data_IF_980886530677
#
_entry.id   IF_980886530677
#
_cell.length_a   1.000
_cell.length_b   1.000
_cell.length_c   1.000
_cell.angle_alpha   90.00
_cell.angle_beta   90.00
_cell.angle_gamma   90.00
#
_symmetry.space_group_name_H-M   'P 1'
#
loop_
_entity.id
_entity.type
_entity.pdbx_description
1 polymer ?
#
# COMPACT_ATOMS: atom_id res chain seq x y z
N UNK A 1 8.87 -9.39 -5.92
CA UNK A 1 8.75 -8.53 -4.41
C UNK A 1 9.13 -7.56 -4.51
N UNK A 2 8.19 -6.32 -4.12
CA UNK A 2 9.24 -4.95 -4.52
C UNK A 2 9.11 -4.15 -2.92
N UNK A 3 10.42 -3.83 -2.63
CA UNK A 3 10.12 -3.10 -1.55
C UNK A 3 10.26 -1.05 -1.75
N UNK A 4 9.59 -0.42 -1.37
CA UNK A 4 10.31 0.61 -1.25
C UNK A 4 11.09 1.11 -0.15
N UNK A 5 11.74 2.09 -0.22
CA UNK A 5 12.90 2.78 0.42
C UNK A 5 12.99 4.35 0.68
N UNK A 6 13.05 4.76 1.77
CA UNK A 6 13.22 6.39 1.45
C UNK A 6 14.90 7.19 1.27
N UNK A 7 15.69 6.09 0.77
CA UNK A 7 16.90 6.54 0.28
C UNK A 7 18.51 5.26 0.21
N UNK A 8 18.57 5.75 -0.81
CA UNK A 8 19.80 4.16 -0.89
C UNK A 8 20.71 3.76 0.17
N UNK A 9 20.92 4.65 1.10
CA UNK A 9 21.25 3.99 2.43
C UNK A 9 20.40 2.65 2.86
N UNK A 10 18.90 3.22 3.14
CA UNK A 10 18.18 2.50 3.73
C UNK A 10 18.16 0.93 2.08
N UNK A 11 17.70 1.41 1.07
CA UNK A 11 17.81 0.54 -0.06
C UNK A 11 18.96 -0.64 -0.16
N UNK A 12 20.23 -0.20 0.31
CA UNK A 12 21.40 -1.13 0.38
C UNK A 12 21.03 -1.76 1.76
N UNK A 13 20.78 -1.48 2.69
CA UNK A 13 19.97 -2.20 4.23
C UNK A 13 19.26 -3.34 3.74
N UNK A 14 18.00 -2.79 2.80
CA UNK A 14 17.18 -3.62 2.36
C UNK A 14 17.69 -4.81 1.82
N UNK A 15 18.42 -4.55 0.53
CA UNK A 15 19.02 -5.74 -0.56
C UNK A 15 20.05 -7.10 0.34
N UNK A 16 21.00 -6.19 1.25
CA UNK A 16 21.63 -6.98 2.16
C UNK A 16 20.62 -8.08 3.21
N UNK A 17 20.18 -7.38 3.37
CA UNK A 17 18.89 -8.34 4.14
C UNK A 17 17.82 -9.29 3.49
N UNK A 18 17.50 -9.53 2.29
CA UNK A 18 17.08 -10.24 1.24
C UNK A 18 18.36 -11.06 0.93
N UNK A 19 19.76 -10.34 -0.04
CA UNK A 19 20.51 -11.55 0.07
C UNK A 19 21.01 -12.58 0.86
N UNK A 20 21.02 -12.16 2.02
CA UNK A 20 21.44 -12.86 3.06
C UNK A 20 20.64 -14.00 3.26
N UNK A 21 19.00 -14.07 3.31
CA UNK A 21 17.72 -14.66 3.03
C UNK A 21 18.15 -15.70 2.41
N UNK A 22 18.23 -15.49 0.94
CA UNK A 22 18.67 -15.69 -0.18
C UNK A 22 19.63 -16.65 -0.19
N UNK A 23 20.37 -16.40 0.56
CA UNK A 23 21.91 -17.50 0.25
C UNK A 23 21.29 -18.57 1.44
N UNK A 24 20.74 -18.24 2.41
CA UNK A 24 20.09 -18.92 3.63
C UNK A 24 19.19 -20.12 3.13
N UNK A 25 18.59 -19.89 1.55
CA UNK A 25 17.06 -20.37 1.48
C UNK A 25 15.78 -20.52 1.80
N UNK A 26 16.21 -19.18 2.65
CA UNK A 26 14.79 -18.68 3.32
C UNK A 26 13.69 -17.87 2.56
N UNK A 27 14.19 -17.54 1.68
CA UNK A 27 12.70 -17.11 0.41
C UNK A 27 12.76 -17.53 -0.91
N UNK A 28 11.73 -17.79 -1.26
CA UNK A 28 11.31 -18.60 -2.69
C UNK A 28 12.47 -17.67 -3.56
N UNK A 29 13.18 -19.09 -3.65
CA UNK A 29 13.70 -18.91 -5.53
C UNK A 29 12.98 -18.33 -6.55
N UNK A 30 12.69 -18.85 -6.89
CA UNK A 30 11.56 -18.28 -7.94
C UNK A 30 10.97 -17.19 -8.15
N UNK A 31 11.33 -16.20 -7.04
CA UNK A 31 10.13 -15.15 -7.09
C UNK A 31 11.87 -14.19 -7.01
N UNK A 32 11.34 -13.15 -8.14
CA UNK A 32 12.13 -11.52 -7.75
C UNK A 32 12.08 -10.71 -7.19
N UNK A 33 12.94 -10.18 -6.64
CA UNK A 33 13.33 -9.37 -5.10
C UNK A 33 13.46 -8.22 -5.90
N UNK A 34 13.26 -6.92 -5.70
CA UNK A 34 13.81 -5.42 -6.07
C UNK A 34 13.17 -4.76 -4.50
N UNK A 35 14.35 -3.62 -4.58
CA UNK A 35 14.55 -2.49 -3.57
C UNK A 35 14.59 -1.49 -3.86
N UNK A 36 13.60 -0.38 -4.04
CA UNK A 36 13.57 1.12 -5.11
C UNK A 36 13.56 1.89 -3.63
N UNK A 37 14.77 2.48 -4.06
CA UNK A 37 14.37 4.07 -3.09
C UNK A 37 14.12 4.84 -3.58
N UNK A 38 13.71 5.99 -3.01
CA UNK A 38 13.16 7.10 -3.49
C UNK A 38 14.12 7.99 -4.35
N UNK A 39 14.04 8.60 -5.31
CA UNK A 39 14.78 9.34 -6.45
C UNK A 39 15.97 10.86 -5.73
N UNK A 40 16.77 10.01 -6.04
CA UNK A 40 18.31 11.29 -5.22
C UNK A 40 17.76 11.70 -3.41
N UNK A 41 17.24 10.48 -2.99
CA UNK A 41 16.27 10.25 -1.20
C UNK A 41 15.54 11.70 -1.36
N UNK A 42 15.04 12.42 -1.80
CA UNK A 42 13.54 12.83 -1.98
C UNK A 42 12.26 12.62 -2.02
N UNK A 43 11.38 13.29 -0.80
CA UNK A 43 10.33 12.14 -0.51
C UNK A 43 9.27 12.28 -1.82
N UNK A 44 8.44 11.56 -2.32
CA UNK A 44 7.95 11.71 -3.35
C UNK A 44 6.71 11.03 -2.79
N UNK A 45 6.50 10.36 -1.90
CA UNK A 45 5.14 10.35 -1.20
C UNK A 45 4.83 8.72 -2.02
N UNK A 46 3.84 7.91 -1.15
CA UNK A 46 3.51 6.62 -1.11
C UNK A 46 3.20 6.68 -2.75
N UNK A 47 2.38 7.18 -3.93
CA UNK A 47 2.13 7.10 -4.77
C UNK A 47 2.87 7.11 -6.09
N UNK A 48 3.73 8.18 -5.63
CA UNK A 48 5.58 8.52 -6.18
C UNK A 48 6.00 7.23 -6.27
N UNK A 49 6.20 6.69 -5.07
CA UNK A 49 7.14 5.64 -4.79
C UNK A 49 6.01 4.10 -5.85
N UNK A 50 4.98 4.19 -6.24
CA UNK A 50 3.99 3.48 -6.74
C UNK A 50 4.60 4.02 -8.14
N UNK A 51 4.23 4.24 -8.54
CA UNK A 51 4.99 5.30 -9.93
C UNK A 51 6.55 4.57 -10.80
N UNK A 52 7.39 4.79 -9.83
CA UNK A 52 8.27 4.13 -9.35
C UNK A 52 8.41 2.47 -9.46
N UNK A 53 7.99 2.05 -8.80
CA UNK A 53 7.66 0.76 -8.71
C UNK A 53 7.04 0.00 -10.18
N UNK A 54 5.95 0.74 -11.09
CA UNK A 54 5.22 0.78 -12.53
C UNK A 54 6.28 0.92 -13.15
N UNK A 55 7.40 2.09 -13.08
CA UNK A 55 8.28 1.95 -14.16
C UNK A 55 9.67 1.26 -14.21
N UNK A 56 9.87 1.03 -12.72
CA UNK A 56 10.67 -0.80 -12.77
C UNK A 56 10.27 -2.08 -13.16
N UNK A 57 8.91 -2.12 -13.25
CA UNK A 57 8.50 -3.16 -13.55
C UNK A 57 8.27 -3.06 -15.51
N UNK A 58 8.24 -2.00 -16.08
CA UNK A 58 8.04 -1.84 -17.73
C UNK A 58 9.26 -1.56 -17.98
N UNK A 59 10.35 -1.44 -17.56
CA UNK A 59 11.64 -1.62 -17.86
C UNK A 59 12.14 -2.84 -18.03
N UNK A 60 11.46 -3.94 -17.16
CA UNK A 60 11.82 -5.07 -17.43
C UNK A 60 11.77 -6.01 -18.48
N UNK A 61 10.27 -5.47 -19.51
CA UNK A 61 10.09 -5.75 -20.68
C UNK A 61 9.54 -4.48 -21.26
N UNK A 62 10.20 -3.96 -21.98
CA UNK A 62 10.09 -2.78 -22.66
C UNK A 62 9.25 -2.95 -24.02
N UNK A 63 9.07 -3.63 -24.18
CA UNK A 63 8.10 -4.04 -25.70
C UNK A 63 6.96 -5.17 -25.07
N UNK A 64 6.52 -4.68 -24.13
CA UNK A 64 5.02 -5.06 -23.35
C UNK A 64 4.35 -4.25 -23.30
N UNK A 65 2.99 -4.34 -24.12
CA UNK A 65 1.68 -3.60 -24.24
C UNK A 65 1.09 -3.34 -22.55
N UNK A 66 1.08 -4.41 -22.09
CA UNK A 66 0.87 -4.31 -20.49
C UNK A 66 1.61 -4.82 -19.73
N UNK A 67 2.69 -4.16 -19.09
CA UNK A 67 3.76 -4.74 -18.42
C UNK A 67 2.91 -5.21 -16.76
N UNK A 68 2.26 -4.87 -16.78
CA UNK A 68 1.38 -5.83 -15.39
C UNK A 68 0.57 -6.80 -15.88
N UNK A 69 0.11 -7.23 -16.98
CA UNK A 69 -0.93 -8.89 -16.90
C UNK A 69 -0.12 -10.03 -17.25
N UNK A 70 -0.41 -10.96 -16.36
CA UNK A 70 -0.07 -12.14 -16.20
C UNK A 70 0.98 -11.71 -14.86
N UNK A 71 0.94 -11.09 -13.75
CA UNK A 71 2.56 -10.86 -13.07
C UNK A 71 1.18 -10.91 -12.15
N UNK A 72 2.25 -11.39 -10.96
CA UNK A 72 1.42 -11.28 -9.42
C UNK A 72 2.68 -10.61 -8.79
N UNK A 73 2.53 -9.52 -8.29
CA UNK A 73 3.19 -8.26 -7.80
C UNK A 73 3.22 -8.07 -6.14
N UNK A 74 4.11 -7.82 -5.48
CA UNK A 74 4.11 -7.65 -3.73
C UNK A 74 4.43 -6.62 -3.65
N UNK A 75 4.04 -5.27 -3.23
CA UNK A 75 4.39 -4.40 -3.29
C UNK A 75 4.50 -4.09 -1.53
N UNK A 76 5.62 -3.26 -0.99
CA UNK A 76 5.45 -3.47 0.49
C UNK A 76 5.66 -1.58 0.56
N UNK A 77 5.23 -0.76 0.85
CA UNK A 77 5.60 0.30 1.04
C UNK A 77 6.50 0.54 2.63
N UNK A 78 7.88 0.77 2.39
CA UNK A 78 8.57 0.47 3.42
C UNK A 78 9.34 1.74 3.45
N UNK A 79 9.40 2.96 2.82
CA UNK A 79 10.05 4.23 2.63
C UNK A 79 9.45 5.13 4.32
N UNK A 80 10.68 5.53 4.80
CA UNK A 80 9.56 6.47 5.43
C UNK A 80 11.10 7.09 6.77
N UNK A 81 10.99 7.48 7.36
CA UNK A 81 11.68 8.18 8.70
C UNK A 81 11.96 7.37 9.80
N UNK A 82 10.92 6.73 9.76
CA UNK A 82 10.63 5.84 11.04
C UNK A 82 10.19 7.16 12.80
N UNK A 83 10.23 8.40 12.23
CA UNK A 83 10.48 9.07 13.86
C UNK A 83 10.08 9.16 14.51
N UNK A 84 8.67 8.02 14.82
CA UNK A 84 7.73 7.58 15.91
C UNK A 84 8.40 6.38 16.15
N UNK A 85 9.57 6.04 15.90
CA UNK A 85 10.35 4.69 16.31
C UNK A 85 11.58 4.76 16.43
N UNK A 86 12.10 5.49 16.84
CA UNK A 86 13.28 6.04 16.47
C UNK A 86 15.10 5.27 16.42
N UNK A 87 14.55 4.18 17.26
CA UNK A 87 15.42 3.37 16.77
C UNK A 87 15.49 2.30 15.72
N UNK A 88 14.61 2.60 14.36
CA UNK A 88 14.71 2.47 13.46
C UNK A 88 14.59 2.96 12.82
N UNK A 89 14.78 4.87 12.98
CA UNK A 89 14.90 5.67 11.87
C UNK A 89 16.02 5.98 10.69
N UNK A 90 17.16 4.97 10.97
CA UNK A 90 18.15 4.94 10.44
C UNK A 90 18.42 3.37 8.91
N UNK A 91 17.32 2.58 9.71
CA UNK A 91 17.07 1.55 8.55
C UNK A 91 16.38 1.27 8.25
N UNK A 92 14.82 1.83 8.80
CA UNK A 92 13.52 1.10 8.74
C UNK A 92 13.06 0.36 9.74
N UNK A 93 11.75 0.37 9.42
CA UNK A 93 11.01 -0.88 10.76
C UNK A 93 10.78 -2.49 9.85
N UNK A 94 11.14 -2.42 8.57
CA UNK A 94 10.55 -3.57 8.02
C UNK A 94 11.40 -5.13 8.71
N UNK A 95 12.77 -4.76 9.18
CA UNK A 95 13.38 -5.27 9.29
C UNK A 95 13.69 -5.73 10.37
N UNK A 96 12.90 -4.96 11.74
CA UNK A 96 12.65 -4.70 12.73
C UNK A 96 12.49 -6.17 13.69
N UNK A 97 13.03 -6.86 14.29
CA UNK A 97 12.52 -7.79 15.39
C UNK A 97 11.33 -8.12 15.80
N UNK A 98 10.37 -9.19 15.27
CA UNK A 98 9.41 -9.57 15.86
C UNK A 98 9.19 -10.09 17.01
N UNK A 99 8.72 -10.55 18.66
CA UNK A 99 8.46 -11.43 19.31
C UNK A 99 8.39 -12.72 19.35
N UNK A 100 8.72 -13.27 18.04
CA UNK A 100 8.59 -14.89 17.91
C UNK A 100 9.90 -15.03 16.87
N UNK A 101 9.91 -16.37 17.26
CA UNK A 101 11.16 -17.67 16.81
C UNK A 101 10.82 -18.04 15.57
N UNK A 102 11.72 -17.99 14.82
CA UNK A 102 11.93 -18.85 13.71
C UNK A 102 11.98 -20.46 13.81
N UNK A 103 11.78 -20.99 12.79
CA UNK A 103 11.99 -22.92 13.26
C UNK A 103 13.12 -22.80 13.06
N UNK A 104 14.10 -22.36 12.63
CA UNK A 104 15.34 -22.45 12.88
C UNK A 104 16.26 -21.78 14.29
N UNK A 105 15.27 -21.22 15.12
CA UNK A 105 15.92 -20.92 16.22
C UNK A 105 16.97 -19.05 15.87
N UNK A 106 16.11 -18.23 14.69
CA UNK A 106 16.34 -16.83 14.50
C UNK A 106 15.02 -16.18 14.82
N UNK A 107 15.33 -15.07 15.44
CA UNK A 107 14.25 -13.65 16.16
C UNK A 107 13.62 -13.76 14.26
N UNK A 108 12.17 -13.69 14.19
CA UNK A 108 11.75 -13.03 13.13
C UNK A 108 11.91 -11.79 13.28
N UNK A 109 11.82 -10.93 11.98
CA UNK A 109 11.23 -9.60 11.59
C UNK A 109 9.91 -9.40 11.13
N UNK A 110 9.83 -8.39 10.74
CA UNK A 110 8.24 -8.17 10.25
C UNK A 110 8.55 -8.43 8.56
N UNK A 111 9.67 -8.41 8.29
CA UNK A 111 9.48 -8.63 6.90
C UNK A 111 9.36 -10.49 6.34
N UNK A 112 9.96 -11.34 7.76
CA UNK A 112 9.23 -12.62 7.64
C UNK A 112 8.06 -12.88 8.00
N UNK A 113 7.49 -12.20 8.82
CA UNK A 113 6.42 -12.03 9.06
C UNK A 113 5.14 -11.88 7.95
N UNK A 114 5.65 -10.88 7.28
CA UNK A 114 5.01 -10.07 5.75
C UNK A 114 5.36 -11.57 4.74
N UNK A 115 6.28 -12.22 4.85
CA UNK A 115 6.27 -13.29 3.21
C UNK A 115 5.90 -14.39 4.37
N UNK A 116 5.48 -15.22 5.47
CA UNK A 116 4.63 -16.15 5.82
C UNK A 116 3.19 -15.56 5.70
N UNK A 117 3.24 -14.48 6.23
CA UNK A 117 1.52 -14.31 5.69
C UNK A 117 0.86 -13.73 4.87
N UNK A 118 1.66 -13.58 3.70
CA UNK A 118 0.80 -13.39 2.40
C UNK A 118 1.57 -14.54 1.64
N UNK A 119 2.19 -15.84 2.07
CA UNK A 119 2.31 -17.32 1.18
C UNK A 119 1.00 -17.68 0.14
N UNK A 120 -0.29 -17.92 1.26
CA UNK A 120 -0.93 -18.35 0.26
C UNK A 120 -1.65 -17.28 -0.34
N UNK A 121 -1.66 -15.89 -0.76
CA UNK A 121 -2.06 -15.11 -1.52
C UNK A 121 -1.74 -15.19 -3.11
N UNK A 122 -0.88 -15.72 -3.45
CA UNK A 122 -0.56 -15.82 -4.85
C UNK A 122 -1.42 -16.78 -5.21
N UNK A 123 -1.81 -17.41 -4.89
CA UNK A 123 -2.63 -19.03 -5.26
C UNK A 123 -4.20 -18.34 -5.56
N UNK A 124 -4.52 -17.10 -4.81
CA UNK A 124 -5.62 -16.45 -4.64
C UNK A 124 -6.08 -15.63 -5.82
N UNK A 125 -4.85 -14.84 -6.48
CA UNK A 125 -4.98 -14.29 -7.35
C UNK A 125 -4.20 -14.83 -8.63
N UNK A 126 -5.04 -14.25 -9.82
CA UNK A 126 -4.06 -14.42 -10.97
C UNK A 126 -3.03 -13.53 -11.98
N UNK A 127 -3.23 -12.11 -11.45
CA UNK A 127 -2.35 -11.53 -11.56
C UNK A 127 -2.86 -9.76 -10.90
N UNK A 128 -1.65 -8.93 -11.12
CA UNK A 128 -2.58 -7.20 -10.50
C UNK A 128 -1.34 -7.34 -9.44
N UNK A 129 -1.50 -6.05 -8.26
CA UNK A 129 -0.31 -5.82 -7.83
C UNK A 129 -1.22 -5.53 -6.22
N UNK A 130 -0.50 -6.70 -4.92
CA UNK A 130 -1.31 -6.14 -3.97
C UNK A 130 -0.09 -5.02 -3.17
N UNK A 131 -0.60 -4.02 -2.73
CA UNK A 131 0.39 -3.26 -2.07
C UNK A 131 0.18 -3.28 -0.37
N UNK A 132 1.08 -3.27 0.39
CA UNK A 132 1.00 -3.10 2.01
C UNK A 132 1.66 -2.10 2.67
N UNK A 133 0.87 -1.98 3.69
CA UNK A 133 1.99 -0.93 4.00
C UNK A 133 3.34 -1.21 5.24
N UNK A 134 4.04 -0.94 5.09
CA UNK A 134 5.46 -1.84 6.04
C UNK A 134 5.34 -1.83 7.06
N UNK A 135 4.15 -1.36 8.14
CA UNK A 135 4.04 -1.41 9.58
C UNK A 135 2.98 -1.48 10.15
N UNK A 136 2.17 -2.13 9.09
CA UNK A 136 1.06 -2.99 9.28
C UNK A 136 1.34 -4.54 8.94
N UNK A 137 0.91 -5.28 10.25
CA UNK A 137 0.95 -6.83 10.06
C UNK A 137 -0.53 -7.31 10.01
N UNK A 138 -1.11 -7.69 9.32
CA UNK A 138 -2.38 -8.33 8.79
C UNK A 138 -2.47 -9.80 8.61
N UNK A 139 -2.81 -10.55 9.89
CA UNK A 139 -3.30 -11.78 10.19
C UNK A 139 -4.55 -12.33 9.94
N UNK A 140 -4.52 -13.40 8.90
CA UNK A 140 -6.07 -13.52 8.20
C UNK A 140 -5.46 -15.20 7.81
N UNK A 141 -6.75 -15.91 7.24
CA UNK A 141 -6.99 -16.85 6.31
C UNK A 141 -6.86 -16.33 4.84
N UNK A 142 -5.85 -16.48 4.32
CA UNK A 142 -5.48 -16.10 2.44
C UNK A 142 -6.71 -16.60 2.04
N UNK A 143 -7.70 -17.75 2.56
CA UNK A 143 -8.83 -18.18 1.47
C UNK A 143 -10.37 -17.10 1.95
N UNK A 144 -9.85 -16.06 2.25
CA UNK A 144 -11.19 -15.19 2.57
C UNK A 144 -10.76 -14.16 1.26
N UNK A 145 -9.86 -13.93 0.53
CA UNK A 145 -9.92 -13.23 -0.40
C UNK A 145 -10.43 -13.93 -1.82
N UNK A 146 -11.33 -12.84 -2.38
CA UNK A 146 -12.01 -13.17 -3.45
C UNK A 146 -10.97 -12.22 -4.38
N UNK A 147 -10.54 -12.50 -5.34
CA UNK A 147 -9.64 -12.26 -6.61
C UNK A 147 -10.69 -12.17 -7.20
N UNK A 148 -11.97 -11.39 -7.92
CA UNK A 148 -12.87 -11.83 -8.73
C UNK A 148 -13.43 -9.84 -8.33
N UNK A 149 -12.83 -9.35 -8.87
CA UNK A 149 -13.04 -7.36 -8.59
C UNK A 149 -12.47 -7.22 -10.58
N UNK A 150 -12.98 -5.50 -10.56
CA UNK A 150 -12.56 -4.81 -11.93
C UNK A 150 -12.65 -3.74 -10.94
N UNK A 151 -11.02 -3.42 -11.19
CA UNK A 151 -10.62 -2.12 -11.19
C UNK A 151 -9.54 -2.44 -9.52
N UNK A 152 -9.87 -2.35 -8.37
CA UNK A 152 -9.07 -2.59 -6.74
C UNK A 152 -10.08 -3.07 -5.71
N UNK A 153 -9.85 -3.52 -5.14
CA UNK A 153 -10.14 -4.22 -4.15
C UNK A 153 -8.97 -4.06 -2.57
N UNK A 154 -10.00 -3.15 -1.92
CA UNK A 154 -9.43 -2.65 -0.77
C UNK A 154 -9.94 -3.94 0.64
N UNK A 155 -8.72 -4.35 1.76
CA UNK A 155 -8.93 -5.40 2.21
C UNK A 155 -8.93 -4.73 3.60
N UNK A 156 -10.49 -4.80 4.36
CA UNK A 156 -10.62 -4.23 5.68
C UNK A 156 -10.76 -5.23 6.37
N UNK A 157 -11.00 -4.98 7.73
CA UNK A 157 -10.87 -5.82 9.21
C UNK A 157 -12.40 -5.05 10.06
N UNK A 158 -13.23 -5.38 11.22
CA UNK A 158 -14.19 -5.02 11.52
C UNK A 158 -12.80 -4.79 13.06
N UNK A 159 -13.30 -3.39 13.37
CA UNK A 159 -12.07 -2.65 14.30
C UNK A 159 -13.34 -1.51 15.00
N UNK A 160 -13.13 -1.38 16.47
CA UNK A 160 -13.42 -0.28 17.00
C UNK A 160 -13.27 1.25 16.72
N UNK A 161 -14.35 1.89 16.00
CA UNK A 161 -14.47 3.48 15.81
C UNK A 161 -13.43 4.10 16.44
N UNK A 162 -13.45 3.73 17.73
CA UNK A 162 -12.18 4.34 18.36
C UNK A 162 -10.53 3.75 17.77
N UNK A 163 -10.64 2.95 17.12
CA UNK A 163 -9.35 3.14 16.45
C UNK A 163 -9.61 3.82 14.70
N UNK A 164 -10.77 3.33 14.57
CA UNK A 164 -10.60 3.71 13.23
C UNK A 164 -10.75 4.77 12.87
N UNK A 165 -10.81 6.50 13.88
CA UNK A 165 -10.31 7.40 13.62
C UNK A 165 -9.06 8.01 13.46
N UNK A 166 -7.89 6.90 14.05
CA UNK A 166 -6.82 7.47 13.63
C UNK A 166 -6.24 6.89 11.83
N UNK A 167 -6.86 5.93 11.39
CA UNK A 167 -6.30 5.06 10.43
C UNK A 167 -7.62 5.94 9.43
N UNK A 168 -7.48 4.95 8.07
CA UNK A 168 -8.66 4.93 7.17
C UNK A 168 -9.97 4.35 7.47
N UNK A 169 -11.01 4.51 6.67
CA UNK A 169 -12.42 3.70 7.08
C UNK A 169 -13.35 3.83 6.08
N UNK A 170 -13.59 2.40 5.55
CA UNK A 170 -14.28 2.13 4.49
C UNK A 170 -15.93 2.60 5.03
N UNK A 171 -16.66 3.31 3.61
CA UNK A 171 -18.05 2.74 3.48
C UNK A 171 -18.52 2.11 2.96
N UNK A 172 -19.27 0.88 3.17
CA UNK A 172 -20.08 -0.39 2.26
C UNK A 172 -20.73 0.53 1.56
N UNK A 173 -21.17 0.07 0.58
CA UNK A 173 -22.52 0.89 -0.25
C UNK A 173 -23.56 -0.63 -0.55
N UNK A 174 -23.37 -1.37 0.39
CA UNK A 174 -24.17 -2.21 0.71
C UNK A 174 -24.28 -3.64 -0.14
N UNK A 175 -23.00 -3.41 -1.73
CA UNK A 175 -23.27 -4.51 -2.80
C UNK A 175 -21.43 -4.90 -2.60
N UNK A 176 -20.73 -4.69 -1.25
CA UNK A 176 -19.53 -5.03 -1.05
C UNK A 176 -18.37 -4.20 -1.98
N UNK A 177 -18.62 -2.92 -2.55
CA UNK A 177 -17.97 -1.54 -2.42
C UNK A 177 -17.89 -0.85 -1.81
N UNK A 178 -16.64 0.01 -2.16
CA UNK A 178 -16.10 1.27 -1.42
C UNK A 178 -17.14 2.18 -2.06
N UNK A 179 -18.41 3.14 -1.29
CA UNK A 179 -19.19 4.01 -1.11
C UNK A 179 -18.07 5.10 -1.27
N UNK A 180 -17.65 5.43 0.48
CA UNK A 180 -16.65 6.53 0.53
C UNK A 180 -15.43 6.18 1.17
N UNK A 181 -14.50 6.43 0.90
CA UNK A 181 -12.95 6.43 1.95
C UNK A 181 -13.31 7.79 2.67
N UNK A 182 -12.92 7.58 3.58
CA UNK A 182 -13.12 8.31 4.88
C UNK A 182 -11.83 8.38 6.03
N UNK A 183 -10.69 9.26 5.35
CA UNK A 183 -9.48 9.12 6.17
C UNK A 183 -9.28 10.14 7.39
N UNK A 184 -8.67 9.47 8.70
CA UNK A 184 -8.37 10.29 9.73
C UNK A 184 -9.61 10.84 10.10
N UNK A 185 -10.59 10.64 9.87
CA UNK A 185 -12.25 11.35 10.62
C UNK A 185 -12.59 10.92 12.16
N UNK A 186 -13.09 12.22 13.12
CA UNK A 186 -13.44 12.04 14.01
C UNK A 186 -14.72 11.34 14.31
N UNK A 187 -14.93 10.42 15.26
CA UNK A 187 -15.64 9.27 15.98
C UNK A 187 -17.33 9.88 15.51
N UNK A 188 -17.51 11.11 15.41
CA UNK A 188 -18.40 11.94 15.54
C UNK A 188 -18.97 12.10 13.78
N UNK A 189 -18.21 11.78 12.73
CA UNK A 189 -18.21 12.65 11.57
C UNK A 189 -18.36 11.24 11.15
N UNK A 190 -17.90 10.02 11.47
CA UNK A 190 -17.45 8.67 11.32
C UNK A 190 -19.51 8.03 11.63
N UNK A 191 -19.70 8.48 12.48
CA UNK A 191 -21.30 8.33 12.70
C UNK A 191 -22.18 8.39 12.16
N UNK A 192 -21.61 9.93 12.11
CA UNK A 192 -22.98 10.73 10.84
C UNK A 192 -23.04 10.14 9.50
N UNK A 193 -22.08 9.97 9.50
CA UNK A 193 -21.86 9.36 7.64
C UNK A 193 -22.48 7.78 7.69
N UNK A 194 -22.54 7.49 8.82
CA UNK A 194 -23.09 5.93 8.68
C UNK A 194 -21.52 4.94 8.57
N UNK A 195 -20.99 5.26 8.93
CA UNK A 195 -19.69 4.31 8.55
C UNK A 195 -19.07 3.11 9.73
N UNK A 196 -20.57 3.81 11.21
CA UNK A 196 -20.03 2.83 12.38
C UNK A 196 -21.25 1.98 12.40
N UNK A 197 -21.07 0.67 12.51
CA UNK A 197 -21.78 -0.71 12.63
C UNK A 197 -22.36 -0.76 14.53
N UNK A 198 -24.14 -1.28 14.02
CA UNK A 198 -24.33 -1.39 15.55
C UNK A 198 -23.89 -2.20 16.93
N UNK A 199 -23.05 -2.81 16.44
CA UNK A 199 -21.58 -2.87 17.10
C UNK A 199 -20.34 -2.13 17.83
N UNK A 200 -20.55 -1.13 17.17
CA UNK A 200 -19.87 0.04 17.64
C UNK A 200 -18.12 0.03 16.76
N UNK A 201 -18.24 -0.90 15.55
CA UNK A 201 -17.26 -0.95 14.48
C UNK A 201 -17.66 -0.78 13.48
N UNK A 202 -16.20 -0.16 12.67
CA UNK A 202 -15.66 0.43 11.66
C UNK A 202 -15.31 -0.42 10.54
N UNK A 203 -15.43 -0.54 9.12
CA UNK A 203 -14.40 -0.99 8.14
C UNK A 203 -12.98 -0.20 8.36
N UNK A 204 -12.12 -0.75 8.79
CA UNK A 204 -10.84 -0.31 8.77
C UNK A 204 -9.98 -0.45 7.54
N UNK A 205 -9.44 0.90 7.27
CA UNK A 205 -8.43 0.41 6.23
C UNK A 205 -6.99 -0.37 6.71
N UNK A 206 -7.17 -1.30 5.90
CA UNK A 206 -5.82 -2.58 6.56
C UNK A 206 -4.37 -1.74 6.16
N UNK A 207 -4.46 -0.29 4.71
CA UNK A 207 -3.75 -0.50 4.24
C UNK A 207 -2.95 -1.53 3.24
N UNK A 208 -3.82 -2.56 3.10
CA UNK A 208 -3.87 -3.93 2.45
C UNK A 208 -4.89 -3.50 0.99
N UNK A 209 -4.58 -3.63 -0.62
CA UNK A 209 -5.02 -3.26 -1.43
C UNK A 209 -4.35 -3.83 -2.48
N UNK A 210 -5.56 -4.48 -3.43
CA UNK A 210 -5.37 -5.09 -4.23
C UNK A 210 -5.05 -4.17 -5.69
N UNK A 211 -4.40 -3.61 -6.74
CA UNK A 211 -4.97 -3.46 -7.97
C UNK A 211 -4.64 -4.60 -9.34
N UNK A 212 -5.72 -4.94 -9.95
CA UNK A 212 -5.88 -5.45 -10.87
C UNK A 212 -5.04 -4.67 -12.22
N UNK A 213 -4.60 -5.70 -12.99
CA UNK A 213 -3.64 -5.28 -13.89
C UNK A 213 -4.23 -3.78 -15.21
N UNK A 214 -5.82 -4.14 -15.48
CA UNK A 214 -6.10 -2.76 -16.31
C UNK A 214 -6.46 -1.31 -15.62
N UNK A 215 -6.45 -1.65 -13.91
CA UNK A 215 -6.43 -0.40 -13.11
C UNK A 215 -4.84 0.19 -13.29
N UNK A 216 -3.61 -0.71 -13.26
CA UNK A 216 -2.54 -0.67 -13.68
C UNK A 216 -2.27 0.22 -14.37
N UNK A 217 -2.56 -0.47 -15.96
CA UNK A 217 -2.10 0.00 -16.97
C UNK A 217 -3.12 1.75 -17.25
N UNK A 218 -4.01 1.48 -16.94
CA UNK A 218 -4.44 3.24 -16.58
C UNK A 218 -3.49 3.85 -15.39
N UNK A 219 -3.15 3.78 -14.95
CA UNK A 219 -2.14 5.02 -13.83
C UNK A 219 -0.93 4.89 -14.83
N UNK A 220 -0.38 3.88 -15.23
CA UNK A 220 0.91 3.62 -16.00
C UNK A 220 0.81 4.71 -17.65
N UNK A 221 0.00 4.27 -18.02
CA UNK A 221 -0.49 6.18 -18.99
C UNK A 221 -0.01 7.34 -18.50
N UNK A 222 -0.06 7.33 -17.51
CA UNK A 222 -0.10 9.35 -17.11
C UNK A 222 1.69 8.84 -17.17
N UNK A 223 2.42 8.03 -16.71
CA UNK A 223 4.08 7.80 -16.69
C UNK A 223 4.38 7.30 -18.39
N UNK A 224 3.90 7.33 -19.03
CA UNK A 224 4.33 6.62 -20.12
C UNK A 224 3.57 7.02 -21.66
N UNK A 225 4.11 6.89 -22.77
CA UNK A 225 3.97 7.03 -24.00
C UNK A 225 4.28 6.35 -24.92
N UNK A 226 3.07 5.93 -26.05
CA UNK A 226 2.98 4.42 -27.04
C UNK A 226 3.68 3.00 -25.81
N UNK A 227 3.43 3.22 -24.51
CA UNK A 227 3.56 2.07 -23.56
C UNK A 227 4.96 1.87 -22.88
N UNK A 228 6.10 3.26 -23.56
CA UNK A 228 7.34 3.21 -23.08
C UNK A 228 7.35 4.32 -21.84
N UNK A 229 8.30 4.47 -20.78
CA UNK A 229 8.21 5.32 -19.76
C UNK A 229 8.36 7.15 -20.67
N UNK A 230 8.14 7.47 -20.00
CA UNK A 230 7.78 8.86 -20.84
C UNK A 230 9.21 9.91 -19.16
N UNK A 231 10.09 9.82 -19.51
CA UNK A 231 10.58 11.08 -18.30
C UNK A 231 10.12 11.90 -17.84
N UNK A 232 9.83 12.92 -18.92
CA UNK A 232 8.66 14.02 -18.04
C UNK A 232 7.71 13.95 -17.60
N UNK A 233 6.87 13.10 -18.11
CA UNK A 233 5.44 13.13 -17.11
C UNK A 233 6.08 12.09 -15.50
N UNK A 234 6.84 10.95 -15.63
CA UNK A 234 7.53 10.22 -14.83
C UNK A 234 7.53 11.44 -13.78
N UNK A 235 8.34 12.19 -14.26
CA UNK A 235 8.87 13.01 -13.01
C UNK A 235 7.64 14.25 -12.68
N UNK A 236 6.80 14.30 -13.33
CA UNK A 236 5.58 15.40 -12.74
C UNK A 236 5.17 14.37 -12.11
N UNK A 237 4.79 13.16 -11.69
CA UNK A 237 3.72 12.34 -10.87
C UNK A 237 4.97 11.85 -9.55
N UNK A 238 6.34 11.68 -9.85
CA UNK A 238 7.01 11.36 -8.96
C UNK A 238 8.43 12.24 -8.30
N UNK A 239 7.98 13.20 -7.90
CA UNK A 239 8.37 13.95 -7.16
C UNK A 239 8.23 14.76 -5.98
N UNK A 240 9.15 15.41 -5.11
CA UNK A 240 8.72 16.15 -3.67
C UNK A 240 7.39 17.49 -3.93
N UNK A 241 7.54 17.84 -4.91
CA UNK A 241 6.60 19.21 -4.72
C UNK A 241 5.40 18.46 -4.75
N UNK A 242 4.71 17.53 -5.68
CA UNK A 242 3.15 16.73 -5.90
C UNK A 242 3.06 15.80 -4.53
N UNK A 243 3.87 15.20 -4.35
CA UNK A 243 4.54 14.28 -3.63
C UNK A 243 3.10 13.37 -2.75
N UNK A 244 2.75 12.22 -4.71
CA UNK A 244 1.30 11.90 -4.29
C UNK A 244 1.47 10.86 -3.06
N UNK A 245 0.23 10.77 -2.71
CA UNK A 245 -0.20 9.41 -1.72
C UNK A 245 -0.79 8.35 -2.48
N UNK A 246 -0.56 7.27 -2.33
CA UNK A 246 -1.11 6.02 -2.33
C UNK A 246 -2.75 5.87 -2.44
N UNK A 247 -2.65 6.00 -0.78
CA UNK A 247 -3.96 5.92 -0.13
C UNK A 247 -5.15 6.92 -0.50
N UNK A 248 -4.33 8.32 -0.22
CA UNK A 248 -5.14 9.41 -0.49
C UNK A 248 -5.29 10.03 -1.76
N UNK A 249 -4.49 9.43 -3.00
CA UNK A 249 -4.39 9.85 -4.46
C UNK A 249 -5.15 9.19 -5.45
N UNK A 250 -4.83 7.57 -4.90
CA UNK A 250 -5.18 6.63 -5.42
C UNK A 250 -6.89 5.69 -5.40
N UNK A 251 -6.89 5.61 -3.93
CA UNK A 251 -7.79 5.11 -3.50
C UNK A 251 -9.44 5.88 -3.47
N UNK A 252 -8.88 7.55 -3.28
CA UNK A 252 -10.05 8.39 -3.30
C UNK A 252 -11.13 8.15 -4.66
N UNK A 253 -10.50 8.57 -5.27
CA UNK A 253 -11.21 8.61 -6.80
C UNK A 253 -11.85 7.12 -7.29
N UNK A 254 -11.46 5.63 -6.49
CA UNK A 254 -11.91 4.40 -6.67
C UNK A 254 -13.66 4.22 -5.76
N UNK A 255 -14.06 4.97 -5.07
CA UNK A 255 -15.06 5.17 -4.15
C UNK A 255 -16.40 5.89 -5.12
N UNK A 256 -17.27 5.05 -4.89
CA UNK A 256 -18.41 5.32 -5.65
C UNK A 256 -18.65 6.60 -5.85
N UNK A 257 -19.41 7.19 -4.86
CA UNK A 257 -19.74 8.86 -4.16
C UNK A 257 -18.58 9.46 -4.12
N UNK A 258 -17.25 9.42 -4.80
CA UNK A 258 -16.30 10.75 -4.33
C UNK A 258 -16.43 11.44 -6.11
N UNK A 259 -16.32 12.33 -5.55
CA UNK A 259 -16.34 13.94 -6.56
C UNK A 259 -15.00 14.57 -7.05
N UNK A 260 -14.88 15.02 -7.93
CA UNK A 260 -13.45 15.64 -8.14
C UNK A 260 -13.00 16.78 -7.38
N UNK A 261 -14.36 17.74 -6.92
CA UNK A 261 -14.36 18.58 -6.26
C UNK A 261 -13.97 18.70 -4.87
N UNK A 262 -14.31 17.67 -4.19
CA UNK A 262 -14.15 16.71 -2.62
C UNK A 262 -12.73 16.47 -2.44
N UNK A 263 -12.13 15.85 -3.87
CA UNK A 263 -11.12 15.45 -3.85
C UNK A 263 -9.67 16.15 -4.13
N UNK A 264 -9.64 17.48 -4.53
CA UNK A 264 -8.94 18.47 -4.03
C UNK A 264 -8.70 19.02 -3.34
N UNK A 265 -10.02 18.89 -2.05
CA UNK A 265 -9.71 19.04 -0.50
C UNK A 265 -9.23 17.87 0.34
N UNK A 266 -8.84 17.00 0.06
CA UNK A 266 -8.65 15.72 0.80
C UNK A 266 -7.02 16.14 1.06
N UNK A 267 -6.99 15.77 2.52
CA UNK A 267 -5.19 15.67 3.37
C UNK A 267 -4.27 14.89 1.88
N UNK A 268 -3.65 15.85 2.38
CA UNK A 268 -2.47 15.72 0.93
C UNK A 268 -0.88 14.85 1.89
N UNK A 269 -0.20 14.05 1.72
CA UNK A 269 1.03 13.67 2.10
C UNK A 269 2.01 14.99 2.84
N UNK A 270 1.88 15.59 1.40
CA UNK A 270 2.78 17.27 1.86
C UNK A 270 2.11 18.43 1.66
N UNK A 271 2.02 19.33 0.93
CA UNK A 271 1.44 20.26 1.03
C UNK A 271 0.30 20.34 -0.18
N UNK A 272 -0.96 20.82 -0.20
CA UNK A 272 -2.01 21.43 -1.34
C UNK A 272 -1.20 22.26 -2.04
N UNK A 273 -0.51 22.38 -3.23
CA UNK A 273 -0.41 23.23 -4.45
C UNK A 273 -0.77 22.44 -5.48
N UNK A 274 -0.54 23.68 -6.58
CA UNK A 274 -0.91 23.70 -7.93
C UNK A 274 -0.28 22.08 -8.92
N UNK A 275 0.89 21.42 -8.15
CA UNK A 275 1.18 20.29 -8.58
C UNK A 275 0.73 19.27 -8.26
N UNK A 276 0.55 19.25 -7.05
CA UNK A 276 -0.92 18.02 -6.43
C UNK A 276 -1.85 18.48 -7.45
N UNK A 277 -2.78 19.57 -7.38
CA UNK A 277 -3.90 19.77 -8.04
C UNK A 277 -3.82 19.08 -9.64
N UNK A 278 -2.79 19.23 -10.42
CA UNK A 278 -2.43 18.71 -11.55
C UNK A 278 -2.62 17.61 -12.04
N UNK A 279 -1.69 16.55 -10.60
CA UNK A 279 -1.59 15.09 -10.84
C UNK A 279 -3.29 14.74 -10.32
N UNK A 280 -3.73 15.22 -9.33
CA UNK A 280 -4.76 15.13 -8.94
C UNK A 280 -6.18 14.78 -10.11
N UNK A 281 -6.04 15.90 -10.70
CA UNK A 281 -6.81 15.70 -11.96
C UNK A 281 -6.66 14.90 -12.82
N UNK A 282 -5.63 14.65 -13.23
CA UNK A 282 -4.64 13.61 -14.35
C UNK A 282 -5.35 12.18 -13.61
N UNK A 283 -5.07 12.15 -12.82
CA UNK A 283 -5.07 10.76 -11.78
C UNK A 283 -6.87 10.16 -11.65
N UNK A 284 -8.03 11.44 -11.43
CA UNK A 284 -8.88 11.42 -11.60
C UNK A 284 -9.63 10.54 -12.54
N UNK A 285 -9.17 11.43 -14.00
CA UNK A 285 -9.11 11.33 -14.94
C UNK A 285 -9.13 9.53 -15.85
N UNK A 286 -7.90 9.25 -15.30
CA UNK A 286 -7.66 7.75 -15.29
C UNK A 286 -8.34 6.65 -14.64
N UNK A 287 -8.84 6.98 -13.87
CA UNK A 287 -9.22 5.79 -12.82
C UNK A 287 -10.75 6.02 -12.22
N UNK A 288 -11.03 7.43 -12.33
CA UNK A 288 -12.18 7.83 -11.37
C UNK A 288 -13.58 6.46 -11.72
N UNK A 289 -13.74 6.38 -13.42
CA UNK A 289 -14.51 5.39 -13.50
C UNK A 289 -14.20 3.56 -13.06
N UNK A 290 -13.37 3.26 -12.73
CA UNK A 290 -13.04 1.67 -11.64
C UNK A 290 -13.85 1.64 -10.54
N UNK A 291 -14.07 0.61 -10.44
CA UNK A 291 -14.93 0.78 -8.57
C UNK A 291 -13.70 -0.01 -8.13
N UNK A 292 -14.08 -0.10 -6.40
CA UNK A 292 -12.89 -0.54 -5.38
C UNK A 292 -13.76 -1.66 -4.58
N UNK A 293 -13.71 -2.70 -4.97
CA UNK A 293 -14.35 -3.80 -3.72
C UNK A 293 -13.92 -3.70 -2.37
N UNK A 294 -14.79 -3.88 -1.87
CA UNK A 294 -14.40 -4.17 0.27
C UNK A 294 -14.16 -5.43 0.35
N UNK A 295 -13.28 -5.84 0.18
CA UNK A 295 -13.10 -7.29 1.36
C UNK A 295 -12.99 -7.50 2.85
N UNK A 296 -14.36 -7.33 3.39
CA UNK A 296 -13.70 -7.63 4.96
C UNK A 296 -13.24 -8.61 5.37
N UNK A 297 -12.10 -9.00 5.61
CA UNK A 297 -11.40 -10.24 6.74
C UNK A 297 -12.04 -10.78 7.94
N UNK A 298 -13.03 -11.81 8.05
CA UNK A 298 -12.62 -12.11 9.86
C UNK A 298 -13.09 -14.04 9.66
N UNK A 299 -12.48 -14.08 10.98
CA UNK A 299 -11.26 -13.94 11.38
C UNK A 299 -10.40 -13.01 10.72
N UNK A 300 -9.82 -11.95 11.34
CA UNK A 300 -8.68 -11.35 11.23
C UNK A 300 -7.99 -10.44 11.96
N UNK A 301 -6.83 -10.47 12.54
CA UNK A 301 -5.75 -9.23 13.33
C UNK A 301 -5.23 -8.26 12.27
N UNK A 302 -5.18 -7.11 13.09
CA UNK A 302 -4.46 -5.85 12.78
C UNK A 302 -3.65 -5.71 14.00
N UNK A 303 -2.27 -5.97 13.38
CA UNK A 303 -0.91 -4.96 14.27
C UNK A 303 -0.26 -4.19 13.80
N UNK A 304 -0.45 -2.78 14.64
CA UNK A 304 0.55 -1.39 13.87
C UNK A 304 1.24 -1.48 14.68
N UNK A 305 2.57 -1.16 14.02
CA UNK A 305 4.21 -0.48 14.65
C UNK A 305 4.29 0.67 14.13
N UNK A 306 3.45 1.49 14.07
CA UNK A 306 3.72 2.53 14.11
C UNK A 306 4.18 3.45 15.23
N UNK A 307 4.24 3.33 16.32
CA UNK A 307 5.05 4.25 17.06
C UNK A 307 5.27 3.24 17.90
N UNK A 308 6.30 3.88 18.89
CA UNK A 308 7.46 3.41 20.25
C UNK A 308 6.28 1.92 21.06
N UNK A 309 5.03 3.43 21.62
CA UNK A 309 4.23 2.81 22.46
C UNK A 309 3.51 1.04 22.24
N UNK A 310 3.01 1.50 20.82
CA UNK A 310 2.52 0.27 19.84
C UNK A 310 3.45 -1.10 19.99
N UNK A 311 4.74 -0.80 19.50
CA UNK A 311 5.90 -1.74 19.62
C UNK A 311 5.93 -2.15 21.13
N UNK A 312 6.29 -1.57 22.05
CA UNK A 312 6.19 -2.24 23.09
C UNK A 312 5.02 -2.67 24.12
N UNK A 313 3.49 -2.68 23.48
CA UNK A 313 2.85 -3.52 24.23
C UNK A 313 3.12 -4.61 23.21
N UNK A 314 3.36 -4.98 22.26
CA UNK A 314 3.28 -5.90 21.47
C UNK A 314 3.87 -6.89 22.19
N UNK A 315 5.68 -6.61 22.80
CA UNK A 315 6.58 -7.41 22.94
C UNK A 315 6.40 -7.49 24.86
N UNK A 316 5.77 -6.77 25.35
CA UNK A 316 5.02 -7.11 26.63
C UNK A 316 3.74 -7.96 26.58
N UNK A 317 2.94 -8.57 25.72
CA UNK A 317 1.99 -9.54 25.83
C UNK A 317 2.51 -10.73 26.15
#
# INVERSE_FOLDING_TARGET
>A
IILTASNEAQATAYRNQIENRLEKGLLPEETTYAVLPDPEGKRVGSGGATFQVMRYIADQEPERENPFKNRRILVIHSGGDSKRVPQYSAIGKLFSPVPRELPDGRSSTLFDEFIVGMSGVPSRIQEGMLVLSGDVLLLFNPLQIDAQFDGAAAISIKEPVATGKNHGVFLNDGHDYVKCFLHKQTEERLREMGAVNKAGNVDLDTGAVLFGSALLQALFRLISTEGKVDEKKFRQFCNEEARISFYGDFLYPLANDSTLEDFYKEAAEGQLNEALHECRTQIWNAIHHFSMKLLCLSPAEFIHFGTTRELRSLVTK
#
